data_IF_105288138112
#
_entry.id   IF_105288138112
#
_cell.length_a   1.000
_cell.length_b   1.000
_cell.length_c   1.000
_cell.angle_alpha   90.00
_cell.angle_beta   90.00
_cell.angle_gamma   90.00
#
_symmetry.space_group_name_H-M   'P 1'
#
loop_
_entity.id
_entity.type
_entity.pdbx_description
1 polymer ?
#
# COMPACT_ATOMS: atom_id res chain seq x y z
N UNK A 1 3.93 -25.03 13.20
CA UNK A 1 4.73 -24.20 11.99
C UNK A 1 4.27 -22.58 11.87
N UNK A 2 5.26 -21.87 12.06
CA UNK A 2 5.52 -20.64 12.14
C UNK A 2 4.79 -20.06 10.56
N UNK A 3 4.46 -18.71 10.69
CA UNK A 3 3.84 -18.46 9.25
C UNK A 3 3.99 -17.02 9.51
N UNK A 4 4.28 -16.25 8.72
CA UNK A 4 4.22 -14.68 8.71
C UNK A 4 3.55 -14.06 8.01
N UNK A 5 2.30 -13.32 8.41
CA UNK A 5 1.82 -12.16 7.50
C UNK A 5 2.49 -10.88 7.84
N UNK A 6 2.72 -10.21 6.72
CA UNK A 6 3.58 -8.44 6.70
C UNK A 6 2.42 -7.77 6.28
N UNK A 7 2.36 -6.53 6.64
CA UNK A 7 1.48 -5.37 6.62
C UNK A 7 2.68 -4.78 5.65
N UNK A 8 1.71 -4.09 4.64
CA UNK A 8 2.67 -3.22 3.51
C UNK A 8 2.96 -1.86 3.74
N UNK A 9 2.25 -1.48 3.62
CA UNK A 9 2.44 0.47 3.89
C UNK A 9 2.93 0.83 5.23
N UNK A 10 3.77 1.58 4.78
CA UNK A 10 5.03 1.64 6.43
C UNK A 10 5.47 0.76 6.62
N UNK A 11 5.52 -0.62 6.21
CA UNK A 11 6.07 -1.62 6.99
C UNK A 11 6.74 -2.02 5.85
N UNK A 12 6.54 -2.70 4.30
CA UNK A 12 7.09 -3.29 3.35
C UNK A 12 7.20 -2.37 2.20
N UNK A 13 6.50 -1.20 2.47
CA UNK A 13 7.09 0.31 1.92
C UNK A 13 7.77 0.82 3.00
N UNK A 14 8.67 2.09 2.58
CA UNK A 14 9.01 3.06 3.28
C UNK A 14 8.52 3.86 4.46
N UNK A 15 7.19 4.23 3.20
CA UNK A 15 6.08 4.96 3.85
C UNK A 15 4.61 4.42 3.68
N UNK A 16 3.63 4.91 3.76
CA UNK A 16 2.08 4.89 3.95
C UNK A 16 1.84 5.57 1.94
N UNK A 17 1.94 4.42 1.04
CA UNK A 17 2.06 4.72 -0.39
C UNK A 17 0.35 5.05 -0.32
N UNK A 18 -0.47 4.47 0.21
CA UNK A 18 -2.52 4.72 0.50
C UNK A 18 -2.42 5.98 0.87
N UNK A 19 -2.07 6.25 1.61
CA UNK A 19 -2.26 7.65 2.39
C UNK A 19 -1.30 8.71 0.96
N UNK A 20 -0.23 8.79 0.41
CA UNK A 20 0.55 10.05 -0.28
C UNK A 20 -0.44 9.45 -1.70
N UNK A 21 -0.98 8.27 -1.89
CA UNK A 21 -1.23 8.21 -3.54
C UNK A 21 -2.85 9.39 -3.12
N UNK A 22 -3.50 9.30 -1.86
CA UNK A 22 -5.18 9.76 -2.02
C UNK A 22 -4.41 11.59 -1.58
N UNK A 23 -3.34 12.28 -1.10
CA UNK A 23 -3.16 13.00 -1.01
C UNK A 23 -2.87 13.74 -2.41
N UNK A 24 -2.23 12.88 -2.96
CA UNK A 24 -1.74 13.21 -4.44
C UNK A 24 -2.85 13.74 -5.46
N UNK A 25 -3.98 13.25 -5.70
CA UNK A 25 -4.93 12.42 -6.39
C UNK A 25 -6.30 13.08 -6.38
N UNK A 26 -6.81 13.27 -5.00
CA UNK A 26 -8.03 13.67 -3.89
C UNK A 26 -7.95 14.76 -3.11
N UNK A 27 -6.91 15.21 -3.16
CA UNK A 27 -6.68 17.07 -2.68
C UNK A 27 -7.69 16.97 -0.93
N UNK A 28 -8.62 18.19 -1.08
CA UNK A 28 -9.11 18.51 0.16
C UNK A 28 -10.48 17.56 0.72
N UNK A 29 -10.65 17.13 -0.47
CA UNK A 29 -11.87 15.73 -0.03
C UNK A 29 -11.78 14.64 0.41
N UNK A 30 -10.35 13.99 0.05
CA UNK A 30 -9.41 13.40 1.23
C UNK A 30 -9.86 13.41 2.71
N UNK A 31 -9.02 15.08 2.61
CA UNK A 31 -8.79 15.39 4.29
C UNK A 31 -9.90 15.44 5.21
N UNK A 32 -11.57 15.89 4.31
CA UNK A 32 -12.47 15.59 5.30
C UNK A 32 -12.84 14.35 5.23
N UNK A 33 -12.70 13.02 4.15
CA UNK A 33 -13.40 11.80 4.34
C UNK A 33 -13.10 10.88 6.03
N UNK A 34 -11.29 11.43 5.75
CA UNK A 34 -10.84 11.27 6.81
C UNK A 34 -10.84 11.75 8.05
N UNK A 35 -11.11 13.12 8.51
CA UNK A 35 -11.74 13.26 9.33
C UNK A 35 -13.13 13.03 9.94
N UNK A 36 -14.07 12.68 9.17
CA UNK A 36 -15.48 11.85 8.81
C UNK A 36 -15.26 10.53 9.86
N UNK A 37 -14.25 9.66 9.56
CA UNK A 37 -13.76 8.76 9.75
C UNK A 37 -12.93 8.71 11.14
N UNK A 38 -12.22 9.69 11.50
CA UNK A 38 -11.80 9.77 12.48
C UNK A 38 -12.53 10.07 13.85
N UNK A 39 -13.98 10.69 13.78
CA UNK A 39 -14.76 10.95 14.94
C UNK A 39 -15.90 9.61 14.76
N UNK A 40 -15.48 8.87 13.50
CA UNK A 40 -16.76 7.82 14.17
C UNK A 40 -18.12 7.70 12.94
N UNK A 41 -18.20 8.69 12.25
CA UNK A 41 -19.36 8.66 11.32
C UNK A 41 -19.05 8.20 10.10
N UNK A 42 -18.00 7.50 9.73
CA UNK A 42 -17.94 6.94 8.78
C UNK A 42 -16.80 5.36 9.36
N UNK A 43 -17.08 4.18 8.44
CA UNK A 43 -16.21 3.72 9.01
C UNK A 43 -14.81 3.26 8.12
N UNK A 44 -14.28 2.07 7.84
CA UNK A 44 -13.14 1.99 6.85
C UNK A 44 -13.50 1.53 5.74
N UNK A 45 -14.30 1.05 5.89
CA UNK A 45 -14.75 0.62 4.27
C UNK A 45 -15.47 1.50 3.60
N UNK A 46 -16.02 2.43 4.25
CA UNK A 46 -17.19 3.46 3.08
C UNK A 46 -15.73 4.72 2.96
N UNK A 47 -14.71 5.22 4.76
CA UNK A 47 -13.84 5.52 3.87
C UNK A 47 -13.06 5.47 2.05
N UNK A 48 -12.71 4.12 2.12
CA UNK A 48 -12.09 3.33 1.12
C UNK A 48 -13.02 3.69 -0.09
N UNK A 49 -14.06 3.48 -0.20
CA UNK A 49 -14.91 3.66 -1.31
C UNK A 49 -15.60 5.06 -1.53
N UNK A 50 -14.87 5.89 -0.63
CA UNK A 50 -15.37 7.40 -1.17
C UNK A 50 -13.88 7.52 -1.60
N UNK A 51 -12.96 7.35 -0.83
CA UNK A 51 -11.83 7.71 -1.47
C UNK A 51 -11.51 7.11 -2.82
N UNK A 52 -11.31 6.11 -3.16
CA UNK A 52 -11.60 5.64 -4.35
C UNK A 52 -12.74 6.42 -5.77
N UNK A 53 -13.48 6.79 -5.25
CA UNK A 53 -14.34 7.99 -6.10
C UNK A 53 -13.85 9.41 -6.01
N UNK A 54 -13.49 9.78 -5.18
CA UNK A 54 -12.57 10.95 -5.55
C UNK A 54 -11.60 11.45 -6.30
N UNK A 55 -10.84 10.15 -6.03
CA UNK A 55 -9.49 10.35 -6.95
C UNK A 55 -9.75 10.95 -8.32
N UNK A 56 -8.57 11.52 -8.95
CA UNK A 56 -8.48 11.46 -10.65
C UNK A 56 -6.95 11.87 -10.91
N UNK A 57 -6.63 10.94 -11.77
CA UNK A 57 -5.30 10.65 -12.48
C UNK A 57 -5.62 10.04 -13.65
N UNK A 58 -4.63 10.34 -14.69
CA UNK A 58 -4.61 9.62 -15.85
C UNK A 58 -3.47 8.22 -15.14
N UNK A 59 -3.74 7.18 -16.17
CA UNK A 59 -2.63 6.12 -15.80
C UNK A 59 -1.13 6.58 -16.02
N UNK A 60 -1.07 7.51 -16.59
CA UNK A 60 0.66 7.69 -16.53
C UNK A 60 1.18 8.19 -15.68
N UNK A 61 -0.17 9.45 -14.96
CA UNK A 61 -0.11 10.20 -13.96
C UNK A 61 0.69 8.89 -12.32
N UNK A 62 -0.18 7.92 -12.29
CA UNK A 62 -0.30 7.01 -11.38
C UNK A 62 1.39 6.26 -11.64
N UNK A 63 1.49 5.93 -13.06
CA UNK A 63 2.69 5.17 -12.84
C UNK A 63 3.87 6.47 -12.60
N UNK A 64 3.99 7.33 -12.86
CA UNK A 64 4.99 8.48 -12.01
C UNK A 64 4.84 8.27 -10.74
N UNK A 65 3.89 8.81 -10.02
CA UNK A 65 3.95 8.01 -8.58
C UNK A 65 4.11 7.08 -7.82
N UNK A 66 3.54 5.85 -8.42
CA UNK A 66 4.54 4.54 -8.32
C UNK A 66 5.91 4.64 -8.45
N UNK A 67 6.51 5.23 -9.45
CA UNK A 67 8.03 4.86 -9.65
C UNK A 67 8.43 6.10 -8.58
N UNK A 68 7.92 6.81 -7.73
CA UNK A 68 8.90 7.68 -6.67
C UNK A 68 8.49 6.67 -5.33
N UNK A 69 7.68 5.42 -5.16
CA UNK A 69 7.68 4.79 -4.18
C UNK A 69 9.19 4.08 -3.75
N UNK A 70 9.11 3.60 -2.75
CA UNK A 70 10.50 2.78 -2.47
C UNK A 70 10.44 1.68 -1.48
N UNK A 71 10.22 0.41 -1.12
CA UNK A 71 10.39 -1.13 -0.45
C UNK A 71 12.12 -0.50 0.37
N UNK A 72 11.54 -0.32 1.71
CA UNK A 72 12.43 -1.24 2.30
C UNK A 72 13.44 -2.00 2.60
N UNK A 73 15.16 -1.62 1.67
CA UNK A 73 15.40 -2.04 1.60
C UNK A 73 16.33 -3.31 2.02
N UNK A 74 15.75 -3.48 3.40
CA UNK A 74 16.18 -4.86 4.48
C UNK A 74 14.80 -6.00 4.20
N UNK A 75 13.47 -5.27 3.52
CA UNK A 75 12.70 -6.74 3.27
C UNK A 75 12.87 -7.48 2.61
N UNK A 76 13.83 -7.36 1.45
CA UNK A 76 14.11 -8.39 0.67
C UNK A 76 15.05 -9.45 1.09
N UNK A 77 16.21 -9.23 2.23
CA UNK A 77 16.64 -10.03 3.22
C UNK A 77 15.57 -10.78 3.52
N UNK A 78 14.16 -10.29 4.72
CA UNK A 78 13.79 -10.75 5.07
C UNK A 78 13.05 -11.73 4.79
N UNK A 79 12.10 -11.47 3.52
CA UNK A 79 11.75 -12.28 2.61
C UNK A 79 12.14 -13.54 2.06
N UNK A 80 13.94 -13.34 1.63
CA UNK A 80 14.73 -14.35 1.50
C UNK A 80 14.86 -15.40 2.57
N UNK A 81 14.70 -14.76 4.22
CA UNK A 81 15.43 -15.65 4.79
C UNK A 81 14.15 -16.48 5.33
N UNK A 82 12.63 -16.02 4.95
CA UNK A 82 11.46 -16.77 5.36
C UNK A 82 11.50 -17.92 3.86
N UNK A 83 11.93 -17.70 2.79
CA UNK A 83 11.78 -18.56 1.51
C UNK A 83 13.00 -19.63 2.51
N UNK A 84 14.16 -19.61 2.87
CA UNK A 84 15.55 -20.45 3.50
C UNK A 84 14.71 -21.29 4.34
N UNK A 85 14.13 -20.57 5.58
CA UNK A 85 13.94 -21.28 6.40
C UNK A 85 12.35 -21.90 6.28
N UNK A 86 11.78 -21.78 4.77
CA UNK A 86 10.60 -22.77 4.70
C UNK A 86 9.46 -22.10 5.35
N UNK A 87 9.62 -20.53 5.93
CA UNK A 87 8.29 -20.37 6.59
C UNK A 87 7.65 -19.37 5.16
N UNK A 88 5.97 -19.55 5.19
CA UNK A 88 5.73 -18.89 4.40
C UNK A 88 5.73 -17.74 4.69
N UNK A 89 5.49 -16.62 3.82
CA UNK A 89 5.29 -15.19 4.05
C UNK A 89 4.04 -15.06 3.55
N UNK A 90 2.90 -14.09 3.69
CA UNK A 90 2.15 -13.35 2.62
C UNK A 90 1.90 -11.46 3.07
N UNK A 91 2.00 -11.03 2.32
CA UNK A 91 1.66 -9.72 2.35
C UNK A 91 -0.06 -9.28 2.61
N UNK A 92 -0.28 -9.16 3.70
CA UNK A 92 -1.80 -8.51 3.94
C UNK A 92 -1.73 -7.21 4.32
N UNK A 93 -2.68 -6.15 3.58
CA UNK A 93 -2.82 -5.20 3.05
C UNK A 93 -4.23 -4.46 2.82
N UNK A 94 -4.47 -3.61 3.42
CA UNK A 94 -5.85 -3.49 2.83
C UNK A 94 -5.54 -1.62 1.66
N UNK A 95 -4.30 -1.67 0.76
CA UNK A 95 -3.92 -0.95 0.44
C UNK A 95 -4.99 -1.53 -1.18
N UNK A 96 -3.97 -0.83 -1.78
CA UNK A 96 -4.40 -1.25 -3.77
C UNK A 96 -3.11 -1.97 -4.51
N UNK A 97 -3.38 -3.08 -5.22
CA UNK A 97 -2.66 -4.25 -5.65
C UNK A 97 -2.64 -2.96 -7.20
N UNK A 98 -2.80 -1.78 -7.46
CA UNK A 98 -2.70 -0.93 -8.16
C UNK A 98 -1.18 -0.34 -7.77
N UNK A 99 -0.63 -0.48 -6.87
CA UNK A 99 0.96 -0.16 -6.50
C UNK A 99 1.53 -0.87 -5.86
N UNK A 100 0.52 -2.15 -5.45
CA UNK A 100 1.46 -2.57 -4.47
C UNK A 100 2.06 -3.87 -5.28
N UNK A 101 1.33 -4.65 -6.39
CA UNK A 101 1.87 -5.56 -7.33
C UNK A 101 3.45 -4.74 -8.14
N UNK A 102 3.34 -3.68 -8.95
CA UNK A 102 4.61 -3.04 -9.53
C UNK A 102 5.53 -3.27 -8.34
N UNK A 103 5.36 -2.61 -7.79
CA UNK A 103 6.58 -2.09 -6.77
C UNK A 103 6.81 -3.59 -5.99
N UNK A 104 6.12 -4.75 -6.00
CA UNK A 104 7.07 -5.87 -5.33
C UNK A 104 7.74 -6.31 -6.89
N UNK A 105 7.20 -5.93 -7.85
CA UNK A 105 8.12 -6.51 -9.31
C UNK A 105 9.30 -6.23 -9.64
N UNK A 106 9.13 -4.70 -9.50
CA UNK A 106 10.27 -4.01 -9.64
C UNK A 106 11.41 -4.47 -8.54
N UNK A 107 10.94 -4.52 -7.08
CA UNK A 107 12.09 -5.09 -6.49
C UNK A 107 12.31 -6.81 -6.25
N UNK A 108 11.99 -7.67 -7.43
CA UNK A 108 12.29 -9.01 -7.37
C UNK A 108 11.32 -9.95 -6.07
N UNK A 109 10.34 -9.58 -5.91
CA UNK A 109 9.24 -9.90 -4.56
C UNK A 109 8.10 -10.02 -5.28
N UNK A 110 8.26 -10.57 -6.55
CA UNK A 110 7.19 -11.01 -7.97
C UNK A 110 6.34 -12.37 -7.12
N UNK A 111 4.81 -12.69 -6.53
CA UNK A 111 4.14 -13.90 -6.05
C UNK A 111 4.66 -13.60 -4.10
N UNK A 112 4.93 -12.78 -3.67
CA UNK A 112 4.36 -12.13 -2.36
C UNK A 112 3.10 -11.30 -2.57
#
# INVERSE_FOLDING_TARGET
MLKVFCDFDGTVSKGDVGDAFFRRFSGEEALELVRRWEVGEMNSRDLYLAMLRSFRASPEEVEEFIAEQEIDPSFREFAGFCAREEIPLAILSDGMDLYIRPLLERNGLAGL
#
